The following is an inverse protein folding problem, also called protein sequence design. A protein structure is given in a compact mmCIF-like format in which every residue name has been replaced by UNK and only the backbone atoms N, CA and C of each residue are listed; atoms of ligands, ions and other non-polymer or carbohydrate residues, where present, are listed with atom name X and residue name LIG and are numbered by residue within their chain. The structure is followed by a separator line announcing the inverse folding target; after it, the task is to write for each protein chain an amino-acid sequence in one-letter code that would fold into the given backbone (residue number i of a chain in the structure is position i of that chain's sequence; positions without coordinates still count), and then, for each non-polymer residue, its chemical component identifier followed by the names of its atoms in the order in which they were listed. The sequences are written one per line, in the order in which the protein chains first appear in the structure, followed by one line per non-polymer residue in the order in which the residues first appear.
data_IF_490910059697
#
_entry.id   IF_490910059697
#
_cell.length_a   1.000
_cell.length_b   1.000
_cell.length_c   1.000
_cell.angle_alpha   90.00
_cell.angle_beta   90.00
_cell.angle_gamma   90.00
#
_symmetry.space_group_name_H-M   'P 1'
#
loop_
_entity.id
_entity.type
_entity.pdbx_description
1 polymer ?
#
# COMPACT_ATOMS: atom_id res chain seq x y z
N UNK A 1 12.77 -10.91 11.41
CA UNK A 1 12.15 -11.86 11.70
C UNK A 1 11.59 -11.31 9.86
N UNK A 2 10.91 -11.51 8.67
CA UNK A 2 10.29 -11.24 8.19
C UNK A 2 8.59 -11.27 7.93
N UNK A 3 7.76 -10.27 7.65
CA UNK A 3 6.81 -9.96 7.51
C UNK A 3 6.24 -9.48 6.32
N UNK A 4 5.49 -10.61 5.85
CA UNK A 4 4.48 -10.42 4.80
C UNK A 4 3.44 -9.55 4.90
N UNK A 5 3.26 -8.59 3.90
CA UNK A 5 1.76 -7.75 3.96
C UNK A 5 1.26 -7.63 2.84
N UNK A 6 0.08 -7.99 2.28
CA UNK A 6 -0.64 -7.67 1.07
C UNK A 6 -1.62 -6.09 0.83
N UNK A 7 -1.45 -5.48 0.08
CA UNK A 7 -1.76 -4.46 0.26
C UNK A 7 -3.25 -4.35 -1.28
N UNK A 8 -4.59 -4.19 -1.26
CA UNK A 8 -5.49 -4.56 -2.37
C UNK A 8 -5.76 -2.93 -2.46
N UNK A 9 -5.99 -2.01 -3.56
CA UNK A 9 -6.76 -1.37 -3.64
C UNK A 9 -8.14 -1.51 -3.29
N UNK A 10 -8.39 -0.11 -2.47
CA UNK A 10 -9.93 -0.23 -1.93
C UNK A 10 -10.74 -0.23 -2.65
N UNK A 11 -11.11 0.98 -3.72
CA UNK A 11 -12.12 1.29 -4.54
C UNK A 11 -12.60 -0.09 -5.57
N UNK A 12 -13.81 -0.37 -6.02
CA UNK A 12 -13.79 -2.04 -6.40
C UNK A 12 -14.05 -1.46 -7.99
N UNK A 13 -14.68 -0.11 -7.91
CA UNK A 13 -14.35 0.16 -9.43
C UNK A 13 -13.21 0.39 -10.23
N UNK A 14 -12.14 1.11 -9.41
CA UNK A 14 -11.43 1.06 -9.96
C UNK A 14 -10.45 0.26 -10.19
N UNK A 15 -10.72 -0.89 -9.44
CA UNK A 15 -9.62 -2.19 -9.83
C UNK A 15 -10.87 -3.25 -11.01
N UNK A 16 -11.74 -2.66 -12.10
CA UNK A 16 -12.23 -3.19 -13.43
C UNK A 16 -11.17 -2.41 -14.64
N UNK A 17 -10.53 -1.59 -13.97
CA UNK A 17 -9.43 -0.48 -15.07
C UNK A 17 -8.51 -0.25 -15.12
N UNK A 18 -7.85 -0.30 -13.60
CA UNK A 18 -6.39 0.14 -13.67
C UNK A 18 -5.37 -0.99 -13.16
N UNK A 19 -4.80 -0.95 -14.12
CA UNK A 19 -3.58 -2.31 -13.61
C UNK A 19 -2.50 -1.20 -12.51
N UNK A 20 -2.36 -1.70 -11.00
CA UNK A 20 -0.86 -1.56 -10.38
C UNK A 20 0.38 -1.64 -11.05
N UNK A 21 0.41 -2.47 -11.81
CA UNK A 21 1.64 -2.77 -12.65
C UNK A 21 2.05 -1.71 -13.04
N UNK A 22 1.45 -0.79 -13.96
CA UNK A 22 1.46 0.77 -15.06
C UNK A 22 2.58 1.48 -13.63
N UNK A 23 2.08 1.36 -12.82
CA UNK A 23 2.48 2.44 -11.25
C UNK A 23 3.88 1.63 -10.73
N UNK A 24 4.85 0.72 -11.04
CA UNK A 24 5.52 -0.48 -10.25
C UNK A 24 6.16 0.23 -10.28
N UNK A 25 6.82 1.30 -11.19
CA UNK A 25 7.99 2.48 -11.07
C UNK A 25 7.91 3.32 -9.61
N UNK A 26 6.83 4.06 -9.44
CA UNK A 26 6.62 4.69 -8.26
C UNK A 26 6.02 4.30 -6.82
N UNK A 27 5.22 2.91 -7.09
CA UNK A 27 5.52 2.34 -5.82
C UNK A 27 6.49 1.72 -5.42
N UNK A 28 7.11 1.01 -6.12
CA UNK A 28 8.88 0.26 -5.88
C UNK A 28 9.96 1.84 -4.91
N UNK A 29 9.62 2.89 -5.97
CA UNK A 29 10.27 4.04 -5.53
C UNK A 29 9.94 4.40 -4.06
N UNK A 30 8.41 4.50 -3.70
CA UNK A 30 7.74 4.66 -2.44
C UNK A 30 8.30 3.82 -1.43
N UNK A 31 7.77 2.55 -1.76
CA UNK A 31 8.75 1.71 -0.80
C UNK A 31 10.40 2.12 -0.61
N UNK A 32 11.20 1.81 -1.57
CA UNK A 32 12.68 1.82 -0.99
C UNK A 32 12.68 3.18 -0.47
N UNK A 33 12.09 4.26 -0.62
CA UNK A 33 12.37 5.93 0.53
C UNK A 33 11.57 5.28 1.83
N UNK A 34 10.76 4.86 2.07
CA UNK A 34 10.15 4.18 3.19
C UNK A 34 10.59 3.45 4.07
N UNK A 35 11.04 2.05 3.51
CA UNK A 35 11.81 0.75 4.25
C UNK A 35 12.90 0.73 4.13
N UNK A 36 13.59 1.16 2.96
CA UNK A 36 15.12 1.64 3.26
C UNK A 36 15.54 0.22 3.33
N UNK A 37 16.63 -0.18 3.95
CA UNK A 37 17.41 -1.41 4.10
C UNK A 37 16.61 -2.62 4.72
N UNK A 38 15.13 -2.22 5.32
CA UNK A 38 14.49 -3.10 5.86
C UNK A 38 13.48 -3.58 4.79
N UNK A 39 13.56 -3.22 3.39
CA UNK A 39 12.90 -3.26 2.20
C UNK A 39 13.07 -4.80 1.90
N UNK A 40 12.90 -6.00 1.61
CA UNK A 40 13.32 -7.29 1.45
C UNK A 40 12.50 -7.81 0.20
N UNK A 41 11.80 -7.50 -0.62
CA UNK A 41 10.66 -7.53 -1.89
C UNK A 41 9.90 -6.73 -1.93
N UNK A 42 9.39 -6.66 -2.96
CA UNK A 42 7.65 -5.96 -3.66
C UNK A 42 7.54 -6.65 -4.79
N UNK A 43 6.37 -7.61 -4.43
CA UNK A 43 5.75 -7.96 -5.71
C UNK A 43 4.34 -7.12 -6.19
N UNK A 44 4.24 -6.59 -6.94
CA UNK A 44 2.95 -5.87 -7.77
C UNK A 44 2.26 -6.78 -8.31
N UNK A 45 1.24 -6.90 -8.77
CA UNK A 45 0.33 -7.37 -9.47
C UNK A 45 -1.25 -5.84 -9.54
N UNK A 46 -1.92 -7.06 -10.46
CA UNK A 46 -2.98 -5.70 -11.59
C UNK A 46 -3.51 -5.02 -10.25
N UNK A 47 -3.77 -5.56 -8.97
CA UNK A 47 -4.81 -4.98 -8.03
C UNK A 47 -4.52 -4.92 -6.64
N UNK A 48 -3.22 -5.20 -6.19
CA UNK A 48 -3.02 -5.26 -5.42
C UNK A 48 -1.11 -5.56 -5.20
N UNK A 49 -0.28 -5.36 -4.09
CA UNK A 49 0.94 -5.35 -3.93
C UNK A 49 0.94 -6.16 -2.34
N UNK A 50 2.70 -7.83 -2.53
CA UNK A 50 3.21 -8.10 -1.72
C UNK A 50 4.07 -6.97 -1.18
N UNK A 51 4.09 -6.35 0.15
CA UNK A 51 5.58 -6.07 0.49
C UNK A 51 5.96 -6.95 1.70
N UNK A 52 7.71 -7.30 1.49
CA UNK A 52 7.88 -8.03 2.36
C UNK A 52 9.34 -7.16 2.59
N UNK A 53 9.14 -7.29 4.80
CA UNK A 53 10.19 -6.83 5.00
C UNK A 53 10.89 -7.51 6.01
N UNK A 54 12.07 -6.97 6.71
CA UNK A 54 12.77 -7.45 7.77
C UNK A 54 11.98 -6.31 8.79
N UNK A 55 11.42 -7.12 10.05
CA UNK A 55 11.14 -6.10 11.33
C UNK A 55 11.96 -6.72 12.45
N UNK A 56 12.34 -6.50 13.91
CA UNK A 56 12.00 -7.02 14.52
C UNK A 56 10.81 -7.51 15.75
N UNK A 57 10.00 -6.88 15.10
CA UNK A 57 8.37 -7.44 15.42
C UNK A 57 6.91 -8.03 14.64
N UNK A 58 6.08 -8.54 15.08
CA UNK A 58 5.67 -8.96 14.20
C UNK A 58 4.59 -7.76 13.35
N UNK A 59 4.58 -6.59 13.26
CA UNK A 59 4.18 -5.79 13.08
C UNK A 59 4.98 -4.76 12.30
N UNK A 60 4.37 -4.08 11.48
CA UNK A 60 5.24 -2.95 10.96
C UNK A 60 4.95 -2.11 11.57
N UNK A 61 5.65 -0.93 11.98
CA UNK A 61 5.37 0.62 13.12
C UNK A 61 4.51 1.68 12.36
N UNK A 62 3.67 2.09 12.71
CA UNK A 62 2.43 3.18 12.17
C UNK A 62 3.13 3.77 11.67
N UNK A 63 4.35 5.05 11.92
CA UNK A 63 4.97 5.88 11.45
C UNK A 63 5.40 5.66 10.07
N UNK A 64 5.82 4.81 10.13
CA UNK A 64 6.40 3.74 8.39
C UNK A 64 5.46 3.51 7.89
N UNK A 65 4.24 2.94 7.86
CA UNK A 65 3.27 3.30 7.00
C UNK A 65 2.36 4.11 6.44
N UNK A 66 2.15 4.84 7.30
CA UNK A 66 2.13 6.72 7.32
C UNK A 66 2.66 7.48 5.99
N UNK A 67 4.18 7.35 6.59
CA UNK A 67 5.22 7.95 5.58
C UNK A 67 5.36 6.94 4.57
N UNK A 68 5.05 5.46 4.42
CA UNK A 68 4.92 4.97 3.09
C UNK A 68 3.41 5.53 2.14
N UNK A 69 2.19 5.77 2.77
CA UNK A 69 1.20 6.65 2.01
C UNK A 69 1.46 7.70 1.67
N UNK A 70 1.98 8.32 1.91
CA UNK A 70 2.87 10.13 1.44
C UNK A 70 3.65 9.86 0.55
N UNK A 71 4.65 8.46 0.60
CA UNK A 71 5.33 8.26 -0.89
C UNK A 71 4.73 8.15 -2.04
N UNK A 72 3.68 7.07 -1.56
CA UNK A 72 2.96 6.60 -2.75
C UNK A 72 2.13 7.73 -3.46
N UNK A 73 1.61 8.66 -2.60
CA UNK A 73 0.74 9.54 -2.97
C UNK A 73 1.60 10.94 -3.99
N UNK A 74 2.67 11.51 -3.02
CA UNK A 74 3.54 12.06 -4.23
C UNK A 74 4.30 11.44 -5.58
N UNK A 75 4.71 9.70 -5.42
CA UNK A 75 5.23 8.72 -6.73
C UNK A 75 4.49 8.84 -7.76
N UNK A 76 2.78 8.48 -7.17
CA UNK A 76 1.71 8.05 -7.66
C UNK A 76 0.89 8.83 -7.91
N UNK A 77 1.06 10.25 -7.82
CA UNK A 77 -0.08 11.24 -7.65
C UNK A 77 -1.61 11.22 -8.72
N UNK A 78 -1.03 10.58 -9.89
CA UNK A 78 -2.56 10.06 -10.72
C UNK A 78 -3.19 8.78 -10.24
N UNK A 79 -2.30 7.84 -9.46
CA UNK A 79 -3.57 6.81 -9.19
C UNK A 79 -4.34 7.28 -7.95
N UNK A 80 -3.60 7.66 -7.28
CA UNK A 80 -4.50 8.69 -5.68
C UNK A 80 -5.36 9.36 -6.86
N UNK A 81 -5.50 10.39 -7.72
CA UNK A 81 -6.55 10.95 -8.12
C UNK A 81 -7.70 9.97 -8.56
N UNK A 82 -7.80 9.00 -9.11
CA UNK A 82 -8.27 8.07 -9.60
C UNK A 82 -8.57 6.91 -8.90
N UNK A 83 -8.05 6.37 -7.97
CA UNK A 83 -7.97 5.20 -7.22
C UNK A 83 -8.73 5.48 -5.64
N UNK A 84 -8.55 6.99 -5.29
CA UNK A 84 -8.41 6.92 -3.69
C UNK A 84 -10.33 6.98 -3.28
N UNK A 85 -10.40 6.34 -2.23
CA UNK A 85 -11.79 6.42 -1.81
C UNK A 85 -11.94 7.14 -0.68
N UNK A 86 -12.95 7.77 -0.56
CA UNK A 86 -12.93 9.24 0.08
C UNK A 86 -14.29 8.96 0.76
N UNK A 87 -13.65 8.57 2.66
CA UNK A 87 -15.00 8.88 3.76
C UNK A 87 -15.20 10.04 4.08
N UNK A 88 -16.30 10.27 3.94
CA UNK A 88 -16.56 11.82 4.53
C UNK A 88 -16.98 11.67 5.50
N UNK A 89 -17.32 12.69 6.26
CA UNK A 89 -17.23 13.13 8.26
C UNK A 89 -17.47 14.39 8.56
N UNK A 90 -18.94 14.41 9.05
CA UNK A 90 -19.23 16.04 9.27
C UNK A 90 -18.71 16.43 10.00
N UNK A 91 -18.07 15.67 11.04
CA UNK A 91 -17.09 16.27 12.37
C UNK A 91 -15.78 16.66 11.97
N UNK A 92 -14.99 16.09 10.97
CA UNK A 92 -14.20 16.18 10.83
C UNK A 92 -13.28 16.13 9.51
N UNK A 93 -12.16 16.53 9.11
CA UNK A 93 -11.83 16.13 7.65
C UNK A 93 -11.43 14.82 7.37
N UNK A 94 -12.57 14.94 5.78
CA UNK A 94 -12.46 13.34 4.91
C UNK A 94 -11.28 12.47 5.11
N UNK A 95 -11.62 11.49 5.39
CA UNK A 95 -10.06 10.47 5.66
C UNK A 95 -9.98 10.12 3.82
N UNK A 96 -8.87 9.73 3.94
CA UNK A 96 -8.78 8.95 1.85
C UNK A 96 -7.66 8.02 2.35
N UNK A 97 -8.29 6.60 1.47
CA UNK A 97 -7.68 5.42 1.80
C UNK A 97 -7.47 5.17 0.34
N UNK A 98 -6.07 4.60 0.00
CA UNK A 98 -6.03 4.21 -1.60
C UNK A 98 -6.41 2.34 -0.95
N UNK A 99 -4.90 2.29 0.04
CA UNK A 99 -4.64 0.36 -0.18
C UNK A 99 -6.01 0.31 0.94
N UNK A 100 -5.87 -1.44 1.28
CA UNK A 100 -6.77 -1.96 2.68
C UNK A 100 -5.37 -2.99 2.78
N UNK A 101 -5.07 -3.23 3.94
CA UNK A 101 -4.32 -4.42 4.16
C UNK A 101 -5.05 -5.80 4.15
N UNK A 102 -5.07 -6.43 3.43
CA UNK A 102 -5.38 -7.66 3.57
C UNK A 102 -4.69 -8.64 5.00
N UNK A 103 -5.80 -8.86 5.76
CA UNK A 103 -5.73 -10.36 6.62
C UNK A 103 -4.79 -11.38 5.63
N UNK A 104 -3.55 -11.78 5.43
CA UNK A 104 -2.73 -12.91 5.12
C UNK A 104 -3.98 -13.88 5.70
N UNK A 105 -4.72 -15.04 4.34
CA UNK A 105 -4.84 -16.08 5.20
C UNK A 105 -3.85 -16.62 5.61
N UNK A 106 -3.29 -17.00 7.02
CA UNK A 106 -2.91 -18.35 7.40
C UNK A 106 -2.93 -19.52 6.66
N UNK A 107 -2.62 -20.11 5.59
CA UNK A 107 -3.05 -21.35 5.32
C UNK A 107 -2.05 -22.10 6.24
N UNK A 108 -2.21 -22.37 7.62
CA UNK A 108 -1.35 -23.40 8.50
C UNK A 108 -1.27 -24.32 7.19
N UNK A 109 -0.04 -24.86 7.62
CA UNK A 109 0.42 -25.94 6.73
C UNK A 109 -0.31 -27.54 6.55
#
# INVERSE_FOLDING_TARGET
MIINKTYQLVDAKSRLYLDLRDYNKEIRKAAEMSFRELLIDLKISQHNFIISIKSPTSRIKHGVLVNFGKNIARQAASLCATAMKVYPNDKHLPSHQLFNCKKTNIVDK
#
